data_IF_562192481753
#
_entry.id   IF_562192481753
#
_cell.length_a   1.000
_cell.length_b   1.000
_cell.length_c   1.000
_cell.angle_alpha   90.00
_cell.angle_beta   90.00
_cell.angle_gamma   90.00
#
_symmetry.space_group_name_H-M   'P 1'
#
loop_
_entity.id
_entity.type
_entity.pdbx_description
1 polymer ?
#
# COMPACT_ATOMS: atom_id res chain seq x y z
N UNK A 1 -62.64 36.10 0.04
CA UNK A 1 -62.20 36.92 1.10
C UNK A 1 -60.64 37.59 0.95
N UNK A 2 -60.59 38.39 0.37
CA UNK A 2 -60.04 39.89 0.90
C UNK A 2 -58.55 39.87 1.30
N UNK A 3 -57.97 40.65 0.23
CA UNK A 3 -57.67 41.68 -0.10
C UNK A 3 -56.49 42.05 0.50
N UNK A 4 -55.59 42.87 0.24
CA UNK A 4 -54.91 44.25 -0.50
C UNK A 4 -54.32 44.82 1.07
N UNK A 5 -53.00 45.09 0.26
CA UNK A 5 -53.39 46.86 -0.10
C UNK A 5 -51.19 46.75 -0.17
N UNK A 6 -50.27 46.79 -1.31
CA UNK A 6 -49.80 48.18 -1.89
C UNK A 6 -49.40 49.56 -1.34
N UNK A 7 -48.46 49.54 -1.89
CA UNK A 7 -47.70 50.71 -2.14
C UNK A 7 -46.43 51.31 -1.28
N UNK A 8 -45.49 51.46 -2.15
CA UNK A 8 -44.81 52.70 -3.22
C UNK A 8 -44.04 54.00 -2.78
N UNK A 9 -43.54 54.30 -3.32
CA UNK A 9 -42.89 55.66 -3.30
C UNK A 9 -41.08 55.68 -3.23
N UNK A 10 -40.52 55.79 -4.30
CA UNK A 10 -40.04 56.56 -5.48
C UNK A 10 -39.45 57.65 -4.75
N UNK A 11 -37.75 57.68 -5.80
CA UNK A 11 -37.53 59.49 -5.81
C UNK A 11 -36.17 59.05 -4.93
N UNK A 12 -35.27 59.90 -5.45
CA UNK A 12 -34.52 61.22 -6.41
C UNK A 12 -33.54 60.83 -6.25
N UNK A 13 -32.85 60.78 -7.59
CA UNK A 13 -31.43 61.35 -8.57
C UNK A 13 -30.57 61.90 -7.65
N UNK A 14 -29.55 61.87 -7.86
CA UNK A 14 -28.68 63.08 -8.27
C UNK A 14 -26.96 62.51 -8.45
N UNK A 15 -26.56 62.47 -9.48
CA UNK A 15 -25.87 62.48 -10.47
C UNK A 15 -24.41 63.34 -10.15
N UNK A 16 -23.55 63.10 -10.41
CA UNK A 16 -22.15 63.47 -10.85
C UNK A 16 -20.66 63.31 -9.59
N UNK A 17 -19.58 63.61 -10.41
CA UNK A 17 -19.14 63.05 -11.10
C UNK A 17 -17.27 63.20 -11.14
N UNK A 18 -16.22 62.70 -11.98
CA UNK A 18 -15.35 62.25 -12.22
C UNK A 18 -14.20 62.49 -11.10
N UNK A 19 -13.56 61.45 -11.34
CA UNK A 19 -11.72 61.62 -11.81
C UNK A 19 -11.33 60.37 -12.13
N UNK A 20 -10.98 60.01 -13.34
CA UNK A 20 -10.22 59.09 -14.04
C UNK A 20 -8.56 58.72 -13.07
N UNK A 21 -8.31 57.74 -12.98
CA UNK A 21 -7.47 57.31 -12.62
C UNK A 21 -6.98 55.53 -13.21
N UNK A 22 -6.02 55.46 -13.82
CA UNK A 22 -6.59 54.26 -14.66
C UNK A 22 -6.02 52.46 -13.76
N UNK A 23 -6.82 51.64 -14.22
CA UNK A 23 -6.29 50.48 -13.87
C UNK A 23 -5.20 49.94 -13.64
N UNK A 24 -4.44 49.56 -11.73
CA UNK A 24 -3.62 48.93 -11.64
C UNK A 24 -3.73 47.75 -12.29
N UNK A 25 -2.97 47.48 -12.86
CA UNK A 25 -2.92 46.19 -12.92
C UNK A 25 -2.22 45.09 -11.33
N UNK A 26 -3.17 44.35 -11.07
CA UNK A 26 -3.08 43.91 -9.85
C UNK A 26 -2.24 42.43 -10.26
N UNK A 27 -1.54 42.61 -10.30
CA UNK A 27 -0.09 41.43 -10.25
C UNK A 27 0.19 40.91 -8.89
N UNK A 28 -0.79 40.60 -8.23
CA UNK A 28 -0.15 40.26 -6.47
C UNK A 28 1.21 39.31 -6.58
N UNK A 29 1.76 39.83 -6.35
CA UNK A 29 3.14 39.42 -5.89
C UNK A 29 3.22 38.11 -4.88
N UNK A 30 2.69 37.00 -5.52
CA UNK A 30 2.93 35.58 -4.65
C UNK A 30 4.27 35.96 -3.71
N UNK A 31 4.15 36.73 -2.69
CA UNK A 31 5.54 36.92 -1.88
C UNK A 31 6.08 35.34 -1.69
N UNK A 32 7.82 35.23 -2.39
CA UNK A 32 8.26 34.08 -2.31
C UNK A 32 8.34 33.75 -0.71
N UNK A 33 7.65 32.79 -0.37
CA UNK A 33 7.43 32.00 1.18
C UNK A 33 9.23 31.30 0.49
N UNK A 34 10.24 31.81 1.70
CA UNK A 34 11.35 31.38 2.00
C UNK A 34 11.25 30.78 3.04
N UNK A 35 10.45 29.41 2.97
CA UNK A 35 10.27 28.80 4.42
C UNK A 35 10.99 27.57 3.93
N UNK A 36 11.97 27.39 4.95
CA UNK A 36 12.66 25.29 4.97
C UNK A 36 11.77 24.35 4.69
N UNK A 37 10.47 24.47 3.86
CA UNK A 37 9.24 23.12 3.94
C UNK A 37 9.92 22.28 2.22
N UNK A 38 10.64 23.22 1.34
CA UNK A 38 11.12 22.03 0.14
C UNK A 38 12.57 21.49 0.22
N UNK A 39 13.10 21.96 1.36
CA UNK A 39 14.28 21.47 1.09
C UNK A 39 14.66 20.11 -0.04
N UNK A 40 13.79 19.19 0.61
CA UNK A 40 13.93 17.76 0.20
C UNK A 40 13.67 18.09 -1.31
N UNK A 41 12.96 18.77 -1.99
CA UNK A 41 12.98 18.77 -3.41
C UNK A 41 14.40 19.98 -4.30
N UNK A 42 15.38 20.13 -3.30
CA UNK A 42 16.58 20.50 -4.18
C UNK A 42 18.01 19.84 -3.37
N UNK A 43 17.74 18.42 -3.01
CA UNK A 43 18.74 17.45 -2.38
C UNK A 43 18.84 17.42 -4.29
N UNK A 44 20.55 17.42 -4.68
CA UNK A 44 21.00 17.17 -5.91
C UNK A 44 20.78 15.64 -5.81
N UNK A 45 20.78 15.01 -5.42
CA UNK A 45 20.43 13.36 -5.74
C UNK A 45 18.42 13.14 -6.34
N UNK A 46 18.00 14.26 -6.11
CA UNK A 46 16.35 14.03 -6.71
C UNK A 46 16.64 13.77 -8.34
N UNK A 47 16.45 12.75 -8.85
CA UNK A 47 16.09 12.62 -10.07
C UNK A 47 14.38 12.28 -10.35
N UNK A 48 14.14 13.09 -11.03
CA UNK A 48 12.62 12.87 -11.28
C UNK A 48 12.37 11.22 -12.04
N UNK A 49 11.64 10.74 -11.69
CA UNK A 49 11.43 9.08 -11.81
C UNK A 49 11.56 9.31 -13.31
N UNK A 50 11.89 8.39 -13.66
CA UNK A 50 11.97 8.07 -15.39
C UNK A 50 10.73 7.46 -15.94
N UNK A 51 9.86 8.31 -16.44
CA UNK A 51 8.79 7.52 -17.27
C UNK A 51 7.75 6.82 -16.11
N UNK A 52 7.08 7.77 -15.77
CA UNK A 52 5.91 7.42 -14.91
C UNK A 52 4.80 6.29 -16.24
N UNK A 53 5.09 5.16 -15.99
CA UNK A 53 4.29 4.30 -17.17
C UNK A 53 2.41 4.37 -16.95
N UNK A 54 1.81 5.30 -16.99
CA UNK A 54 0.41 5.43 -16.68
C UNK A 54 -0.43 4.64 -17.56
N UNK A 55 -0.02 3.99 -18.84
CA UNK A 55 -0.53 3.41 -19.80
C UNK A 55 -0.75 1.81 -19.77
N UNK A 56 0.47 1.66 -18.71
CA UNK A 56 0.05 0.08 -18.42
C UNK A 56 -0.34 -0.03 -17.11
N UNK A 57 -1.23 -1.07 -16.92
CA UNK A 57 -1.49 -1.15 -15.28
C UNK A 57 -0.66 -1.28 -14.61
N UNK A 58 -0.58 -1.31 -13.14
CA UNK A 58 0.51 -1.87 -12.36
C UNK A 58 -0.99 -2.47 -11.13
N UNK A 59 -0.25 -3.54 -10.57
CA UNK A 59 -0.78 -4.16 -9.35
C UNK A 59 -1.16 -3.33 -8.39
N UNK A 60 -0.40 -2.35 -7.73
CA UNK A 60 -0.51 -1.47 -6.33
C UNK A 60 -1.45 -0.73 -6.71
N UNK A 61 -1.96 -0.35 -8.05
CA UNK A 61 -2.78 0.73 -8.78
C UNK A 61 -3.99 0.06 -8.34
N UNK A 62 -4.18 -1.02 -9.26
CA UNK A 62 -5.50 -1.84 -9.29
C UNK A 62 -5.78 -2.20 -7.72
N UNK A 63 -4.93 -2.25 -6.85
CA UNK A 63 -5.43 -2.54 -5.46
C UNK A 63 -5.57 -1.87 -4.56
N UNK A 64 -5.07 -0.35 -4.98
CA UNK A 64 -5.62 1.07 -4.34
C UNK A 64 -7.17 1.45 -4.97
N UNK A 65 -7.58 0.92 -6.50
CA UNK A 65 -8.84 1.26 -6.72
C UNK A 65 -9.69 0.09 -6.16
N UNK A 66 -9.53 -0.88 -5.99
CA UNK A 66 -9.87 -2.49 -4.95
C UNK A 66 -10.88 -1.48 -3.62
N UNK A 67 -9.86 -0.81 -3.29
CA UNK A 67 -9.58 -0.19 -1.89
C UNK A 67 -11.11 1.07 -1.84
N UNK A 68 -11.15 1.33 -2.88
CA UNK A 68 -11.45 3.05 -3.20
C UNK A 68 -10.74 4.45 -3.08
N UNK A 69 -9.47 3.95 -3.34
CA UNK A 69 -8.65 4.89 -3.23
C UNK A 69 -9.15 5.81 -5.07
N UNK A 70 -7.64 6.78 -4.77
CA UNK A 70 -8.13 7.90 -6.01
C UNK A 70 -6.32 7.80 -6.83
N UNK A 71 -5.45 7.41 -6.11
CA UNK A 71 -4.10 7.23 -6.51
C UNK A 71 -3.73 6.08 -7.90
N UNK A 72 -4.76 6.07 -8.30
CA UNK A 72 -4.87 5.23 -10.09
C UNK A 72 -5.16 5.97 -10.87
N UNK A 73 -4.45 5.24 -12.06
CA UNK A 73 -5.06 5.67 -13.45
C UNK A 73 -6.15 5.15 -14.42
N UNK A 74 -6.62 5.62 -15.52
CA UNK A 74 -7.17 5.23 -16.32
C UNK A 74 -7.02 3.78 -16.66
N UNK A 75 -5.98 2.97 -17.05
CA UNK A 75 -5.39 2.09 -17.58
C UNK A 75 -6.22 1.11 -16.07
N UNK A 76 -5.19 1.54 -15.22
CA UNK A 76 -5.20 0.80 -13.75
C UNK A 76 -6.88 0.63 -13.26
N UNK A 77 -7.77 1.77 -13.72
CA UNK A 77 -9.14 1.20 -13.29
C UNK A 77 -10.32 0.52 -14.68
N UNK A 78 -9.28 0.51 -15.68
CA UNK A 78 -10.13 -0.10 -16.46
C UNK A 78 -9.72 -2.04 -16.44
N UNK A 79 -8.59 -2.22 -16.16
CA UNK A 79 -8.10 -3.82 -15.73
C UNK A 79 -8.98 -3.96 -14.76
N UNK A 80 -9.06 -3.02 -13.38
CA UNK A 80 -9.44 -2.95 -11.98
C UNK A 80 -11.08 -3.87 -12.43
N UNK A 81 -11.47 -3.13 -12.94
CA UNK A 81 -12.95 -3.09 -13.17
C UNK A 81 -13.32 -4.62 -14.29
N UNK A 82 -12.13 -4.99 -15.23
CA UNK A 82 -12.27 -6.02 -15.87
C UNK A 82 -12.33 -6.74 -14.88
N UNK A 83 -11.66 -7.20 -13.66
CA UNK A 83 -11.00 -8.11 -12.58
C UNK A 83 -11.98 -8.14 -11.90
N UNK A 84 -12.67 -6.89 -11.48
CA UNK A 84 -13.90 -7.17 -10.67
C UNK A 84 -15.23 -7.80 -11.06
N UNK A 85 -15.28 -7.29 -12.49
CA UNK A 85 -16.51 -8.09 -13.12
C UNK A 85 -15.90 -9.59 -13.80
N UNK A 86 -14.92 -10.14 -13.55
CA UNK A 86 -14.47 -11.42 -13.40
C UNK A 86 -14.70 -12.16 -11.83
N UNK A 87 -14.25 -11.30 -10.89
CA UNK A 87 -14.54 -11.68 -9.82
C UNK A 87 -14.98 -10.67 -8.60
N UNK A 88 -16.08 -10.82 -8.71
CA UNK A 88 -16.69 -9.40 -7.82
C UNK A 88 -16.08 -9.65 -6.07
N UNK A 89 -15.96 -10.33 -5.56
CA UNK A 89 -15.00 -10.50 -4.40
C UNK A 89 -13.88 -9.69 -4.06
N UNK A 90 -13.11 -9.48 -5.14
CA UNK A 90 -11.82 -8.62 -5.36
C UNK A 90 -11.78 -7.43 -4.34
N UNK A 91 -12.65 -6.52 -4.31
CA UNK A 91 -12.50 -5.47 -3.20
C UNK A 91 -12.90 -5.51 -1.74
N UNK A 92 -13.88 -6.96 -1.38
CA UNK A 92 -13.63 -7.67 -0.30
C UNK A 92 -12.39 -8.60 -0.03
N UNK A 93 -11.54 -9.05 -0.68
CA UNK A 93 -10.38 -9.97 -0.52
C UNK A 93 -8.99 -8.27 -0.53
N UNK A 94 -9.28 -7.63 -1.00
CA UNK A 94 -8.18 -6.18 -0.56
C UNK A 94 -8.73 -5.41 1.07
N UNK A 95 -9.81 -5.32 1.04
CA UNK A 95 -10.06 -5.07 2.11
C UNK A 95 -10.00 -6.48 3.40
N UNK A 96 -10.25 -7.10 2.80
CA UNK A 96 -9.85 -8.30 4.23
C UNK A 96 -8.14 -8.82 4.35
N UNK A 97 -7.35 -8.13 3.27
CA UNK A 97 -6.17 -8.00 3.18
C UNK A 97 -5.50 -7.24 3.69
N UNK A 98 -5.96 -5.84 4.33
CA UNK A 98 -5.46 -4.41 4.97
C UNK A 98 -6.01 -5.00 6.58
N UNK A 99 -7.55 -5.63 6.91
CA UNK A 99 -7.33 -6.07 8.21
C UNK A 99 -6.36 -7.04 8.85
N UNK A 100 -6.39 -8.28 7.84
CA UNK A 100 -5.25 -9.05 8.27
C UNK A 100 -4.07 -8.62 8.25
N UNK A 101 -3.13 -7.86 7.75
CA UNK A 101 -1.89 -6.84 7.98
C UNK A 101 -1.81 -6.33 9.03
N UNK A 102 -3.25 -5.56 9.20
CA UNK A 102 -3.26 -4.78 10.79
C UNK A 102 -3.02 -5.97 11.86
N UNK A 103 -3.81 -6.68 11.66
CA UNK A 103 -3.35 -8.27 12.66
C UNK A 103 -2.28 -8.55 12.98
N UNK A 104 -1.83 -8.89 11.67
CA UNK A 104 -0.57 -9.70 12.16
C UNK A 104 0.63 -8.38 12.43
N UNK A 105 0.95 -7.19 11.99
CA UNK A 105 1.73 -6.25 12.74
C UNK A 105 1.44 -6.20 14.32
N UNK A 106 0.13 -6.22 14.48
CA UNK A 106 -0.32 -6.04 15.88
C UNK A 106 0.53 -7.09 17.12
N UNK A 107 0.05 -8.22 16.34
CA UNK A 107 0.70 -9.60 16.49
C UNK A 107 2.00 -9.59 16.94
N UNK A 108 2.75 -9.27 15.48
CA UNK A 108 4.52 -8.97 15.53
C UNK A 108 4.93 -7.79 16.72
N UNK A 109 4.75 -7.07 17.25
CA UNK A 109 4.72 -6.56 18.01
C UNK A 109 4.79 -6.50 19.05
N UNK A 110 3.08 -7.46 19.26
CA UNK A 110 3.16 -7.85 20.96
C UNK A 110 4.45 -8.64 20.61
N UNK A 111 4.53 -9.34 20.39
CA UNK A 111 5.70 -10.67 20.36
C UNK A 111 7.45 -9.75 20.83
N UNK A 112 7.28 -8.36 20.85
CA UNK A 112 8.40 -7.56 21.08
C UNK A 112 9.31 -6.66 19.82
N UNK A 113 9.09 -7.38 18.93
CA UNK A 113 9.51 -6.85 17.18
C UNK A 113 9.30 -5.77 16.67
N UNK A 114 10.15 -4.41 16.98
CA UNK A 114 10.60 -3.32 16.10
C UNK A 114 11.00 -3.15 15.36
N UNK A 115 11.24 -3.84 14.14
CA UNK A 115 11.66 -3.52 13.03
C UNK A 115 10.42 -4.14 12.20
N UNK A 116 10.17 -3.60 10.92
CA UNK A 116 9.10 -3.83 9.89
C UNK A 116 10.31 -3.94 8.61
N UNK A 117 9.92 -4.96 8.01
CA UNK A 117 10.16 -4.40 6.74
C UNK A 117 9.32 -4.84 5.61
N UNK A 118 8.18 -4.26 5.03
CA UNK A 118 7.26 -4.46 4.33
C UNK A 118 7.79 -4.21 2.97
N UNK A 119 7.74 -5.23 1.83
CA UNK A 119 8.48 -5.40 0.88
C UNK A 119 6.97 -5.92 -0.29
N UNK A 120 6.77 -4.70 -1.23
CA UNK A 120 5.59 -4.70 -2.13
C UNK A 120 4.17 -3.98 -0.78
N UNK A 121 4.89 -2.87 -0.56
CA UNK A 121 4.07 -1.97 0.06
C UNK A 121 2.89 -1.53 -0.63
N UNK A 122 2.56 -1.41 -1.79
CA UNK A 122 1.72 -0.96 -2.77
C UNK A 122 1.20 0.57 -1.93
N UNK A 123 0.57 1.39 -2.68
CA UNK A 123 -0.21 2.65 -2.13
C UNK A 123 -0.82 2.92 -1.02
N UNK A 124 0.30 3.62 0.25
CA UNK A 124 0.34 3.68 1.26
C UNK A 124 -1.57 3.96 1.64
N UNK A 125 -2.16 2.97 2.52
CA UNK A 125 -3.46 3.36 2.65
C UNK A 125 -3.94 3.45 4.31
N UNK A 126 -4.71 3.87 4.90
CA UNK A 126 -5.27 4.05 6.07
C UNK A 126 -5.40 2.73 6.69
N UNK A 127 -4.10 2.97 7.86
CA UNK A 127 -3.78 1.36 8.33
C UNK A 127 -2.81 0.87 8.15
N UNK A 128 -1.97 2.05 7.34
CA UNK A 128 -1.04 1.36 7.07
C UNK A 128 -0.04 0.63 8.34
N UNK A 129 1.17 -0.15 7.50
CA UNK A 129 2.29 -0.93 8.33
C UNK A 129 2.53 -0.08 9.58
N UNK A 130 3.04 1.40 9.52
CA UNK A 130 3.70 2.84 10.72
C UNK A 130 2.30 2.56 11.38
N UNK A 131 1.38 3.01 11.37
CA UNK A 131 0.01 3.27 11.77
C UNK A 131 -0.41 2.65 12.95
N UNK A 132 -0.24 1.36 12.35
CA UNK A 132 -0.59 0.20 13.43
C UNK A 132 0.51 -0.18 13.83
N UNK A 133 2.13 -0.42 13.77
CA UNK A 133 3.13 -0.37 14.47
C UNK A 133 3.20 0.18 15.29
N UNK A 134 2.84 1.42 15.16
CA UNK A 134 3.22 3.12 16.24
C UNK A 134 1.57 2.60 17.48
N UNK A 135 1.08 1.94 17.09
CA UNK A 135 -0.27 2.10 18.23
C UNK A 135 0.42 1.28 19.35
N UNK A 136 0.78 0.07 18.84
CA UNK A 136 1.36 -0.76 19.94
C UNK A 136 2.57 -0.45 20.78
N UNK A 137 3.81 0.05 19.47
CA UNK A 137 5.01 0.17 19.76
C UNK A 137 5.53 2.10 19.03
N UNK A 138 5.32 2.36 19.80
CA UNK A 138 5.61 3.96 19.31
C UNK A 138 7.26 4.19 19.11
N UNK A 139 8.10 3.43 18.99
CA UNK A 139 9.43 3.21 18.85
C UNK A 139 9.88 2.80 17.71
N UNK A 140 8.46 1.63 17.10
CA UNK A 140 8.98 0.99 15.96
C UNK A 140 9.77 1.34 14.50
N UNK A 141 10.44 0.96 13.79
CA UNK A 141 11.01 1.34 12.61
C UNK A 141 10.16 0.59 11.24
N UNK A 142 9.70 0.91 10.67
CA UNK A 142 9.16 0.70 9.51
C UNK A 142 10.06 0.92 8.09
N UNK A 143 10.66 0.18 7.10
CA UNK A 143 10.78 0.43 5.69
C UNK A 143 9.92 -0.50 5.07
N UNK A 144 9.81 1.05 3.96
CA UNK A 144 8.51 -0.03 2.68
C UNK A 144 9.52 0.00 1.50
N UNK A 145 9.44 -0.96 1.06
CA UNK A 145 9.91 -1.32 -0.05
C UNK A 145 8.75 -1.85 -1.53
N UNK A 146 9.42 -1.07 -2.13
CA UNK A 146 8.27 -1.11 -3.85
C UNK A 146 8.97 -0.88 -4.88
N UNK A 147 8.59 -1.61 -6.00
CA UNK A 147 9.52 -1.03 -7.05
C UNK A 147 8.67 0.00 -7.82
N UNK A 148 7.15 0.07 -7.63
CA UNK A 148 6.64 0.99 -8.69
C UNK A 148 7.35 2.56 -8.03
N UNK A 149 7.88 3.44 -8.97
CA UNK A 149 8.34 4.82 -8.48
C UNK A 149 7.11 5.88 -8.09
N UNK A 150 5.88 5.73 -8.24
CA UNK A 150 4.67 6.04 -8.15
C UNK A 150 4.47 5.70 -6.75
N UNK A 151 4.49 4.80 -6.18
CA UNK A 151 4.34 3.98 -4.79
C UNK A 151 5.13 4.81 -3.60
N UNK A 152 6.88 4.84 -4.14
CA UNK A 152 7.61 5.71 -3.57
C UNK A 152 7.92 7.25 -3.19
N UNK A 153 6.92 7.32 -4.22
CA UNK A 153 6.80 8.86 -4.10
C UNK A 153 5.38 9.35 -2.88
N UNK A 154 4.68 8.34 -3.52
CA UNK A 154 3.29 8.68 -2.48
C UNK A 154 3.64 8.08 -1.04
N UNK A 155 4.30 7.43 -0.61
CA UNK A 155 4.99 6.49 0.39
C UNK A 155 6.14 7.91 1.13
N UNK A 156 6.72 8.28 0.37
CA UNK A 156 7.66 9.86 0.78
C UNK A 156 6.74 10.97 1.24
N UNK A 157 5.65 11.55 0.52
CA UNK A 157 4.19 12.50 0.71
C UNK A 157 4.00 12.23 1.59
N UNK A 158 3.59 10.95 1.79
CA UNK A 158 2.25 10.72 3.18
C UNK A 158 3.41 10.52 4.36
N UNK A 159 4.32 10.25 4.44
CA UNK A 159 5.09 9.97 5.65
C UNK A 159 5.86 10.89 6.69
N UNK A 160 6.14 11.78 5.09
CA UNK A 160 6.92 13.10 5.69
C UNK A 160 6.31 14.01 7.19
N UNK A 161 4.71 13.78 7.22
CA UNK A 161 4.14 14.10 8.35
C UNK A 161 4.33 12.91 9.72
N UNK A 162 4.74 12.32 9.43
CA UNK A 162 5.28 11.16 10.38
C UNK A 162 6.64 11.37 11.13
N UNK A 163 7.08 10.90 12.66
CA UNK A 163 7.99 11.22 13.17
C UNK A 163 9.31 10.50 12.57
N UNK A 164 10.15 11.69 11.73
CA UNK A 164 11.04 11.84 11.27
C UNK A 164 11.89 10.36 12.36
N UNK A 165 12.27 9.58 11.10
CA UNK A 165 13.77 9.02 11.70
C UNK A 165 13.17 7.42 12.05
N UNK A 166 11.51 7.26 11.66
CA UNK A 166 11.22 5.98 12.04
C UNK A 166 10.66 5.11 10.76
N UNK A 167 10.85 5.72 9.77
CA UNK A 167 9.98 5.01 8.57
C UNK A 167 10.91 5.72 7.57
N UNK A 168 11.30 4.46 6.52
CA UNK A 168 12.41 4.81 5.61
C UNK A 168 11.53 4.10 4.38
N UNK A 169 11.37 4.71 2.91
CA UNK A 169 11.45 4.55 1.90
C UNK A 169 11.82 3.89 0.80
N UNK A 170 11.99 2.82 0.67
CA UNK A 170 12.70 2.48 -0.67
C UNK A 170 12.65 2.57 -1.92
N UNK A 171 12.81 2.62 -3.02
CA UNK A 171 12.57 2.35 -4.16
C UNK A 171 13.70 1.00 -4.96
N UNK A 172 13.24 -0.31 -4.64
CA UNK A 172 13.56 -1.90 -5.61
C UNK A 172 12.59 -2.58 -5.40
N UNK A 173 13.55 -3.96 -6.13
CA UNK A 173 12.46 -4.70 -6.64
C UNK A 173 13.00 -6.06 -5.53
N UNK A 174 11.48 -6.78 -5.28
CA UNK A 174 11.98 -8.42 -4.72
C UNK A 174 12.26 -8.95 -5.53
N UNK A 175 12.53 -9.07 -6.55
CA UNK A 175 13.26 -9.95 -7.62
C UNK A 175 14.91 -10.04 -7.50
N UNK A 176 15.21 -8.77 -7.14
CA UNK A 176 16.51 -8.81 -6.52
C UNK A 176 16.72 -8.61 -5.23
N UNK A 177 16.58 -9.51 -4.51
CA UNK A 177 16.61 -9.64 -2.64
C UNK A 177 17.99 -9.25 -1.93
N UNK A 178 19.22 -9.43 -2.31
CA UNK A 178 20.58 -9.29 -2.70
C UNK A 178 20.47 -7.61 -2.73
N UNK A 179 20.04 -6.90 -3.58
CA UNK A 179 20.04 -5.23 -3.64
C UNK A 179 19.16 -4.73 -2.19
N UNK A 180 18.28 -5.33 -2.14
CA UNK A 180 17.16 -4.88 -0.92
C UNK A 180 18.44 -4.91 0.13
N UNK A 181 18.71 -6.40 0.68
CA UNK A 181 19.12 -6.37 1.70
C UNK A 181 20.85 -6.07 1.80
N UNK A 182 21.60 -5.18 0.84
CA UNK A 182 22.58 -4.87 0.22
C UNK A 182 22.45 -3.18 0.50
N UNK A 183 21.19 -2.32 0.49
CA UNK A 183 21.08 -1.32 0.29
C UNK A 183 21.66 -0.47 1.71
N UNK A 184 22.31 0.70 1.73
CA UNK A 184 22.77 1.34 3.15
C UNK A 184 21.81 1.73 3.58
N UNK A 185 20.48 2.60 2.94
CA UNK A 185 19.36 2.92 3.73
C UNK A 185 18.46 2.18 4.37
N UNK A 186 18.22 0.95 3.92
CA UNK A 186 17.81 -0.48 4.80
C UNK A 186 19.10 -0.65 6.12
N UNK A 187 20.25 -0.86 5.68
CA UNK A 187 20.97 -0.74 6.97
C UNK A 187 21.53 -0.02 8.02
N UNK A 188 21.01 1.30 7.82
CA UNK A 188 20.70 2.26 9.15
C UNK A 188 19.71 2.44 9.50
N UNK A 189 18.35 1.79 8.39
CA UNK A 189 17.06 2.07 9.39
C UNK A 189 16.77 0.74 10.23
N UNK A 190 17.23 -0.52 9.86
CA UNK A 190 17.12 -1.78 10.24
C UNK A 190 18.77 -2.34 10.57
N UNK A 191 18.68 -3.12 11.52
CA UNK A 191 19.21 -4.02 12.31
C UNK A 191 18.95 -5.46 12.34
N UNK A 192 19.47 -6.13 10.71
CA UNK A 192 19.24 -7.84 10.44
C UNK A 192 19.72 -8.53 11.73
N UNK A 193 20.81 -8.19 12.78
CA UNK A 193 21.09 -9.09 14.01
C UNK A 193 20.11 -8.89 14.88
N UNK A 194 19.23 -8.10 14.92
CA UNK A 194 17.95 -8.04 15.74
C UNK A 194 16.86 -8.42 15.37
N UNK A 195 15.24 -9.06 16.01
CA UNK A 195 14.15 -9.30 15.62
C UNK A 195 13.70 -8.42 14.49
N UNK A 196 13.09 -8.89 13.40
CA UNK A 196 12.44 -8.10 12.16
C UNK A 196 11.74 -8.78 11.44
N UNK A 197 9.82 -8.31 11.80
CA UNK A 197 9.27 -8.42 11.13
C UNK A 197 8.97 -8.51 9.11
N UNK A 198 9.16 -9.38 8.95
CA UNK A 198 9.44 -9.16 7.18
C UNK A 198 8.20 -9.59 6.56
N UNK A 199 7.75 -8.68 5.71
CA UNK A 199 6.11 -8.87 5.27
C UNK A 199 6.62 -9.08 3.94
N UNK A 200 5.62 -10.07 3.34
CA UNK A 200 5.41 -10.06 2.07
C UNK A 200 4.06 -10.77 2.01
N UNK A 201 3.24 -9.07 2.01
CA UNK A 201 1.76 -9.27 2.09
C UNK A 201 1.03 -8.68 0.72
N UNK A 202 0.72 -9.93 -0.13
CA UNK A 202 -0.14 -9.86 -1.07
C UNK A 202 0.99 -9.55 -2.40
N UNK A 203 2.05 -10.33 -2.33
CA UNK A 203 3.12 -9.33 -3.42
C UNK A 203 3.71 -10.53 -4.52
N UNK A 204 3.94 -12.07 -3.50
CA UNK A 204 4.43 -13.30 -4.00
C UNK A 204 3.82 -13.63 -4.90
N UNK A 205 2.50 -13.18 -5.21
CA UNK A 205 2.07 -14.13 -6.39
C UNK A 205 2.17 -12.78 -7.75
N UNK A 206 2.76 -11.46 -7.36
CA UNK A 206 3.42 -11.16 -8.95
C UNK A 206 4.85 -11.69 -9.16
N UNK A 207 5.54 -12.56 -8.56
CA UNK A 207 6.73 -13.05 -9.17
C UNK A 207 6.26 -14.61 -9.34
N UNK A 208 6.94 -14.74 -10.69
CA UNK A 208 6.99 -16.50 -11.47
C UNK A 208 7.92 -17.30 -10.56
N UNK A 209 7.42 -18.71 -10.51
CA UNK A 209 7.97 -19.85 -10.51
C UNK A 209 9.75 -19.31 -10.90
N UNK A 210 9.71 -18.92 -12.45
CA UNK A 210 10.56 -19.36 -13.36
C UNK A 210 11.85 -17.85 -13.06
N UNK A 211 11.14 -16.81 -12.22
CA UNK A 211 12.23 -15.85 -12.04
C UNK A 211 12.58 -16.37 -10.39
N UNK A 212 12.36 -17.37 -9.89
CA UNK A 212 13.21 -18.20 -8.84
C UNK A 212 12.22 -17.71 -7.61
N UNK A 213 11.43 -17.53 -7.30
CA UNK A 213 10.51 -16.91 -6.12
C UNK A 213 10.54 -17.97 -4.82
N UNK A 214 11.21 -19.13 -4.75
CA UNK A 214 12.18 -20.17 -3.66
C UNK A 214 13.53 -19.30 -3.32
N UNK A 215 14.36 -19.08 -3.70
CA UNK A 215 15.45 -17.98 -4.08
C UNK A 215 15.80 -16.99 -3.30
N UNK A 216 14.55 -16.24 -3.72
CA UNK A 216 13.90 -14.59 -3.20
C UNK A 216 13.38 -15.05 -1.74
N UNK A 217 12.62 -15.64 -1.57
CA UNK A 217 12.15 -15.94 -0.43
C UNK A 217 12.86 -16.19 0.80
N UNK A 218 13.67 -17.84 0.26
CA UNK A 218 15.13 -18.24 0.97
C UNK A 218 16.01 -16.99 1.57
N UNK A 219 16.58 -16.43 0.49
CA UNK A 219 17.99 -15.25 0.68
C UNK A 219 16.90 -14.12 1.74
N UNK A 220 15.78 -13.85 1.53
CA UNK A 220 15.04 -12.96 2.38
C UNK A 220 14.98 -13.56 3.70
N UNK A 221 14.23 -14.72 4.24
CA UNK A 221 14.33 -15.70 5.56
C UNK A 221 15.80 -15.96 6.05
N UNK A 222 16.61 -15.90 5.25
CA UNK A 222 18.16 -16.44 5.71
C UNK A 222 18.69 -15.07 6.42
N UNK A 223 18.71 -13.83 5.69
CA UNK A 223 19.23 -12.90 6.38
C UNK A 223 18.16 -12.48 7.81
N UNK A 224 17.30 -13.16 8.58
CA UNK A 224 16.91 -12.39 9.55
C UNK A 224 17.58 -13.19 10.71
N UNK A 225 17.39 -12.48 12.13
CA UNK A 225 17.78 -12.65 13.13
C UNK A 225 16.75 -14.02 13.73
N UNK A 226 17.08 -14.50 14.74
CA UNK A 226 16.11 -15.41 15.66
C UNK A 226 15.17 -14.78 16.76
N UNK A 227 13.91 -15.15 16.17
CA UNK A 227 12.94 -14.30 17.19
C UNK A 227 12.18 -13.45 15.78
N UNK A 228 12.78 -13.17 14.66
CA UNK A 228 12.11 -12.36 13.56
C UNK A 228 10.66 -13.24 12.93
N UNK A 229 9.73 -12.66 12.69
CA UNK A 229 8.84 -13.19 11.70
C UNK A 229 8.47 -12.85 10.23
N UNK A 230 7.98 -13.73 9.69
CA UNK A 230 7.49 -13.70 8.53
C UNK A 230 6.15 -13.43 7.93
N UNK A 231 5.39 -12.39 8.00
CA UNK A 231 4.45 -12.67 7.64
C UNK A 231 3.80 -12.67 6.33
N UNK A 232 3.13 -13.44 6.15
CA UNK A 232 2.88 -13.34 4.71
C UNK A 232 1.52 -13.67 4.24
N UNK A 233 1.17 -13.24 3.01
CA UNK A 233 -0.82 -13.81 2.23
C UNK A 233 -0.49 -13.53 0.77
N UNK A 234 -1.05 -14.68 0.25
CA UNK A 234 -0.72 -14.71 -0.97
C UNK A 234 -2.55 -15.32 -1.66
N UNK A 235 -3.04 -14.94 -2.76
CA UNK A 235 -3.93 -15.39 -3.64
C UNK A 235 -3.53 -16.96 -3.94
N UNK A 236 -5.26 -17.43 -4.44
CA UNK A 236 -5.18 -19.07 -3.97
C UNK A 236 -6.01 -19.68 -5.21
N UNK A 237 -5.76 -20.36 -5.84
CA UNK A 237 -7.34 -20.76 -6.62
C UNK A 237 -8.31 -21.81 -6.41
N UNK A 238 -7.88 -22.03 -4.85
CA UNK A 238 -8.35 -23.03 -3.44
C UNK A 238 -9.87 -22.99 -3.45
N UNK A 239 -9.78 -21.82 -3.72
CA UNK A 239 -11.53 -21.08 -2.85
C UNK A 239 -12.44 -20.28 -4.47
N UNK A 240 -11.94 -20.19 -5.02
CA UNK A 240 -12.61 -20.23 -6.81
C UNK A 240 -12.80 -20.88 -7.86
N UNK A 241 -13.87 -21.06 -8.79
CA UNK A 241 -13.57 -21.66 -9.38
C UNK A 241 -12.30 -21.52 -10.54
N UNK A 242 -12.21 -22.69 -10.97
CA UNK A 242 -11.05 -22.73 -12.13
C UNK A 242 -11.09 -21.75 -13.40
N UNK A 243 -12.01 -21.68 -13.92
CA UNK A 243 -12.33 -20.43 -14.63
C UNK A 243 -12.06 -18.60 -14.17
N UNK A 244 -12.41 -18.88 -13.19
CA UNK A 244 -12.18 -17.13 -12.10
C UNK A 244 -10.96 -17.61 -12.24
N UNK A 245 -9.94 -18.09 -11.95
CA UNK A 245 -8.58 -17.99 -11.44
C UNK A 245 -8.05 -17.86 -12.56
N UNK A 246 -8.51 -18.44 -13.74
CA UNK A 246 -7.70 -18.51 -15.23
C UNK A 246 -8.19 -16.75 -16.09
N UNK A 247 -9.56 -16.25 -15.62
CA UNK A 247 -9.89 -14.91 -16.22
C UNK A 247 -8.55 -14.24 -15.52
N UNK A 248 -8.74 -14.16 -13.98
CA UNK A 248 -7.91 -13.28 -13.24
C UNK A 248 -6.49 -12.99 -13.76
N UNK A 249 -5.71 -14.11 -13.86
CA UNK A 249 -4.14 -14.78 -14.76
C UNK A 249 -4.18 -13.87 -16.23
N UNK A 250 -5.98 -13.92 -16.78
CA UNK A 250 -5.51 -13.42 -18.28
C UNK A 250 -5.56 -11.58 -18.02
N UNK A 251 -6.17 -10.92 -17.31
CA UNK A 251 -6.44 -9.68 -16.87
C UNK A 251 -5.05 -9.11 -16.43
N UNK A 252 -4.59 -9.74 -15.39
CA UNK A 252 -3.00 -9.39 -14.61
C UNK A 252 -2.17 -9.87 -15.94
N UNK A 253 -1.95 -10.64 -17.07
CA UNK A 253 -0.96 -11.03 -17.99
C UNK A 253 -1.04 -9.66 -19.12
N UNK A 254 -1.59 -8.45 -18.68
CA UNK A 254 -1.45 -7.13 -19.55
C UNK A 254 -1.02 -6.49 -18.47
N UNK A 255 -1.14 -6.35 -17.52
CA UNK A 255 -0.43 -5.71 -16.53
C UNK A 255 1.41 -5.45 -16.07
N UNK A 256 1.84 -5.09 -15.40
CA UNK A 256 3.49 -4.79 -15.24
C UNK A 256 3.78 -6.29 -14.62
N UNK A 257 2.80 -6.77 -14.06
CA UNK A 257 3.31 -7.83 -13.29
C UNK A 257 2.30 -9.19 -13.64
N UNK A 258 2.06 -10.42 -14.01
CA UNK A 258 1.28 -11.33 -14.37
C UNK A 258 1.02 -11.67 -12.85
N UNK A 259 -0.01 -11.96 -12.79
CA UNK A 259 -0.92 -13.03 -11.28
C UNK A 259 -0.33 -14.56 -11.15
N UNK A 260 -0.17 -15.20 -10.25
CA UNK A 260 0.35 -16.50 -10.14
C UNK A 260 -0.17 -16.86 -8.60
N UNK A 261 -1.36 -17.75 -9.21
CA UNK A 261 -2.28 -18.50 -7.97
C UNK A 261 -1.42 -19.42 -6.97
N UNK A 262 -1.52 -19.87 -6.45
CA UNK A 262 -0.60 -21.01 -5.69
C UNK A 262 -1.77 -21.64 -4.70
N UNK A 263 -1.72 -22.97 -4.70
CA UNK A 263 -2.02 -23.62 -4.00
C UNK A 263 -1.94 -23.59 -2.82
N UNK A 264 -2.12 -24.32 -1.49
CA UNK A 264 -2.06 -23.91 -0.14
C UNK A 264 -0.47 -24.56 0.37
N UNK A 265 -0.09 -25.93 -0.27
CA UNK A 265 1.05 -26.62 -0.01
C UNK A 265 2.20 -25.79 -0.88
N UNK A 266 2.02 -25.29 -1.74
CA UNK A 266 3.05 -24.02 -2.39
C UNK A 266 3.17 -22.97 -1.77
N UNK A 267 1.94 -22.20 -1.06
CA UNK A 267 2.15 -20.97 -0.43
C UNK A 267 2.83 -21.41 1.39
N UNK A 268 2.44 -21.94 1.69
CA UNK A 268 2.88 -22.87 3.03
C UNK A 268 4.80 -23.12 2.95
N UNK A 269 5.47 -23.58 1.90
CA UNK A 269 6.33 -24.06 1.61
C UNK A 269 7.24 -22.78 1.56
N UNK A 270 6.63 -21.44 1.34
CA UNK A 270 7.67 -19.65 1.68
C UNK A 270 7.75 -19.90 3.14
N UNK A 271 7.19 -20.44 4.39
CA UNK A 271 7.42 -20.68 5.22
C UNK A 271 8.81 -21.00 5.88
N UNK A 272 9.41 -22.34 4.99
CA UNK A 272 10.36 -22.85 5.25
C UNK A 272 10.40 -23.82 6.40
N UNK A 273 11.79 -23.52 7.62
CA UNK A 273 12.03 -24.08 8.57
C UNK A 273 11.09 -23.06 9.55
N UNK A 274 10.44 -22.15 9.67
CA UNK A 274 9.71 -21.33 10.73
C UNK A 274 9.22 -21.89 11.43
N UNK A 275 8.48 -21.73 12.49
CA UNK A 275 7.39 -21.91 13.47
C UNK A 275 5.89 -21.42 13.39
N UNK A 276 4.97 -22.10 12.34
CA UNK A 276 3.48 -21.13 12.35
C UNK A 276 2.68 -20.64 13.24
N UNK A 277 3.14 -19.75 13.73
CA UNK A 277 1.63 -19.06 14.93
C UNK A 277 0.37 -19.67 14.59
N UNK A 278 -0.02 -19.99 15.39
CA UNK A 278 -1.65 -20.24 15.73
C UNK A 278 -2.31 -19.03 14.82
N UNK A 279 -3.45 -19.49 13.98
CA UNK A 279 -3.70 -20.78 13.52
C UNK A 279 -3.23 -21.31 12.54
N UNK A 280 -1.72 -20.85 12.11
CA UNK A 280 -0.93 -21.62 11.14
C UNK A 280 -1.25 -20.87 9.56
N UNK A 281 -1.62 -21.79 8.48
CA UNK A 281 -1.95 -20.72 7.13
C UNK A 281 -3.15 -21.27 7.27
N UNK A 282 -4.04 -20.20 6.93
CA UNK A 282 -5.69 -19.98 7.05
C UNK A 282 -5.75 -19.48 5.45
N UNK A 283 -7.29 -19.97 5.17
CA UNK A 283 -7.59 -18.65 4.84
C UNK A 283 -7.77 -17.37 5.29
N UNK A 284 -7.64 -16.53 4.33
CA UNK A 284 -7.21 -15.14 4.49
C UNK A 284 -8.33 -14.09 5.71
N UNK A 285 -9.19 -14.46 5.83
CA UNK A 285 -10.18 -13.94 7.26
C UNK A 285 -9.95 -14.66 8.54
N UNK A 286 -9.62 -15.78 8.37
CA UNK A 286 -9.62 -16.95 9.46
C UNK A 286 -8.48 -16.91 10.57
N UNK A 287 -7.50 -15.70 9.86
CA UNK A 287 -6.31 -15.64 10.65
C UNK A 287 -6.30 -14.84 11.99
N UNK A 288 -7.06 -14.83 12.73
CA UNK A 288 -7.04 -13.89 14.26
C UNK A 288 -8.22 -13.00 13.49
N UNK A 289 -9.27 -13.46 13.47
CA UNK A 289 -10.37 -12.25 13.17
C UNK A 289 -10.77 -11.72 14.29
N UNK A 290 -11.12 -10.21 14.49
CA UNK A 290 -11.37 -9.65 15.12
C UNK A 290 -12.52 -9.62 16.03
N UNK A 291 -13.06 -9.25 17.01
CA UNK A 291 -14.01 -9.15 17.78
C UNK A 291 -15.78 -9.11 17.18
N UNK A 292 -15.83 -8.40 15.94
CA UNK A 292 -16.91 -7.62 15.24
C UNK A 292 -17.15 -9.12 14.35
N UNK A 293 -16.46 -10.15 14.22
CA UNK A 293 -16.44 -11.36 13.33
C UNK A 293 -15.92 -11.19 12.35
N UNK A 294 -15.99 -12.01 11.69
CA UNK A 294 -16.01 -12.16 10.07
C UNK A 294 -16.96 -11.66 8.93
N UNK A 295 -16.64 -10.92 8.19
CA UNK A 295 -17.22 -10.27 7.10
C UNK A 295 -17.97 -10.74 6.28
N UNK A 296 -19.42 -10.32 5.94
CA UNK A 296 -19.64 -11.05 5.38
C UNK A 296 -19.58 -11.50 3.36
N UNK A 297 -19.94 -12.86 3.28
CA UNK A 297 -19.40 -13.15 2.08
C UNK A 297 -17.14 -13.64 2.40
N UNK A 298 -17.28 -13.78 3.50
CA UNK A 298 -15.73 -14.37 3.71
C UNK A 298 -15.17 -15.27 3.09
N UNK A 299 -16.25 -16.29 2.55
CA UNK A 299 -15.93 -17.46 2.16
C UNK A 299 -15.54 -17.60 0.74
N UNK A 300 -15.72 -16.35 0.11
CA UNK A 300 -15.34 -16.00 -1.31
C UNK A 300 -13.89 -15.30 -1.38
N UNK A 301 -12.97 -15.19 -0.19
CA UNK A 301 -11.98 -14.42 -0.23
C UNK A 301 -10.87 -15.20 -0.45
N UNK A 302 -10.17 -15.29 -1.78
CA UNK A 302 -9.40 -16.68 -2.17
C UNK A 302 -7.90 -16.05 -2.15
N UNK A 303 -7.62 -16.29 -1.17
CA UNK A 303 -6.26 -16.20 -0.64
C UNK A 303 -5.90 -16.73 0.71
N UNK A 304 -4.54 -16.93 1.18
CA UNK A 304 -4.42 -17.80 2.02
C UNK A 304 -3.51 -16.17 3.03
N UNK A 305 -3.70 -16.83 4.45
CA UNK A 305 -2.54 -15.49 5.38
C UNK A 305 -2.10 -16.36 6.27
N UNK A 306 -0.77 -15.99 6.50
CA UNK A 306 -0.17 -17.09 7.48
C UNK A 306 0.82 -16.06 8.65
N UNK A 307 1.13 -16.18 9.62
CA UNK A 307 2.43 -15.49 10.22
C UNK A 307 3.59 -16.77 10.99
N UNK A 308 4.77 -16.64 10.43
CA UNK A 308 5.57 -18.10 11.25
C UNK A 308 6.92 -17.22 11.65
N UNK A 309 7.41 -17.72 12.61
CA UNK A 309 8.34 -17.08 13.77
C UNK A 309 9.77 -18.28 13.39
N UNK A 310 10.89 -17.78 13.27
CA UNK A 310 12.33 -18.03 13.42
C UNK A 310 12.61 -18.51 14.99
N UNK A 311 12.79 -19.90 14.36
CA UNK A 311 13.26 -20.31 16.33
C UNK A 311 14.95 -19.61 16.43
#
# INVERSE_FOLDING_TARGET
MSEDVARGVAGDDTARDRSGEPARDGAGEWGAATGSGWQWARSEDWQPPTELNTEVPHPARMYDYYLGGKDNFEADRRAAEAAITAYPALPLVARTNRAFLGRAVTFAASLGIRQFLDIGTGIPAVGSTTEVAHRVAPDARVVYVDNDPIVATHARALLAGHRAGHTTVMQADLRDPAAILGDPGLKQAVDLAEPVALMLVAVLHFVRDEEGVDEIVATLRDALAPGSALILSHGSPDFVPREMADAGARIYSRASAPLVLRERARVESFFGDFEQAEPGLVQLPLWRPDEDGLPEGWQQVSAYAGVAVKA
#
